data_IF_951339390434
#
_entry.id   IF_951339390434
#
_cell.length_a   1.000
_cell.length_b   1.000
_cell.length_c   1.000
_cell.angle_alpha   90.00
_cell.angle_beta   90.00
_cell.angle_gamma   90.00
#
_symmetry.space_group_name_H-M   'P 1'
#
loop_
_entity.id
_entity.type
_entity.pdbx_description
1 polymer ?
#
# COMPACT_ATOMS: atom_id res chain seq x y z
N UNK A 1 16.69 -4.67 -38.05
CA UNK A 1 17.16 -3.34 -37.38
C UNK A 1 15.09 -3.16 -36.68
N UNK A 2 15.15 -2.79 -35.68
CA UNK A 2 14.01 -2.34 -35.28
C UNK A 2 14.01 -0.93 -35.64
N UNK A 3 12.38 -0.80 -36.13
CA UNK A 3 12.23 0.83 -36.92
C UNK A 3 11.91 2.03 -35.43
N UNK A 4 12.17 3.16 -36.24
CA UNK A 4 11.98 4.35 -34.82
C UNK A 4 10.90 4.16 -34.13
N UNK A 5 9.39 3.78 -34.75
CA UNK A 5 8.30 3.20 -33.95
C UNK A 5 8.35 2.58 -33.07
N UNK A 6 9.07 0.80 -33.02
CA UNK A 6 8.84 -0.31 -32.45
C UNK A 6 9.83 0.51 -31.16
N UNK A 7 11.27 1.56 -31.26
CA UNK A 7 11.67 1.80 -30.26
C UNK A 7 11.20 2.90 -29.38
N UNK A 8 9.93 3.34 -29.69
CA UNK A 8 9.18 4.18 -29.29
C UNK A 8 8.50 3.44 -28.36
N UNK A 9 7.61 2.34 -29.11
CA UNK A 9 6.45 1.12 -28.41
C UNK A 9 7.26 0.88 -26.73
N UNK A 10 8.77 0.53 -27.68
CA UNK A 10 9.27 0.06 -25.92
C UNK A 10 9.76 0.71 -24.87
N UNK A 11 9.72 2.02 -25.46
CA UNK A 11 10.45 3.35 -24.34
C UNK A 11 8.78 3.43 -23.73
N UNK A 12 7.81 3.16 -24.40
CA UNK A 12 6.31 3.69 -23.50
C UNK A 12 5.75 2.13 -22.72
N UNK A 13 6.06 1.03 -23.21
CA UNK A 13 6.44 -0.30 -22.40
C UNK A 13 6.59 0.11 -21.20
N UNK A 14 8.16 0.34 -21.40
CA UNK A 14 8.92 1.14 -19.97
C UNK A 14 8.70 1.35 -18.79
N UNK A 15 8.02 2.85 -19.50
CA UNK A 15 7.36 4.33 -18.84
C UNK A 15 6.28 3.12 -18.05
N UNK A 16 5.14 2.67 -18.99
CA UNK A 16 4.19 2.28 -18.27
C UNK A 16 4.48 1.36 -16.76
N UNK A 17 5.18 0.33 -17.54
CA UNK A 17 5.97 -0.42 -16.34
C UNK A 17 6.01 0.03 -14.64
N UNK A 18 7.25 1.38 -14.65
CA UNK A 18 7.64 2.19 -13.96
C UNK A 18 6.14 2.59 -13.69
N UNK A 19 5.43 3.58 -14.04
CA UNK A 19 4.16 3.73 -13.12
C UNK A 19 3.45 3.35 -12.74
N UNK A 20 3.22 2.27 -13.28
CA UNK A 20 2.46 0.89 -12.69
C UNK A 20 2.94 0.25 -11.01
N UNK A 21 4.10 0.61 -11.22
CA UNK A 21 5.23 -0.07 -10.61
C UNK A 21 4.97 0.68 -9.16
N UNK A 22 5.41 2.10 -9.47
CA UNK A 22 5.35 3.20 -8.09
C UNK A 22 4.17 3.13 -7.97
N UNK A 23 2.88 3.08 -8.88
CA UNK A 23 1.11 2.76 -8.14
C UNK A 23 1.18 1.91 -7.21
N UNK A 24 1.54 1.09 -7.63
CA UNK A 24 1.06 -0.50 -6.74
C UNK A 24 2.00 -0.54 -5.58
N UNK A 25 3.15 0.01 -5.26
CA UNK A 25 4.33 0.19 -4.48
C UNK A 25 3.31 0.83 -3.61
N UNK A 26 2.68 2.47 -3.65
CA UNK A 26 2.36 3.17 -2.69
C UNK A 26 1.17 2.80 -2.42
N UNK A 27 -0.14 2.23 -2.89
CA UNK A 27 -1.13 1.74 -2.65
C UNK A 27 -0.71 0.49 -1.73
N UNK A 28 0.19 0.01 -1.69
CA UNK A 28 0.55 -1.40 -0.56
C UNK A 28 1.09 -0.53 0.56
N UNK A 29 1.47 0.20 0.69
CA UNK A 29 2.00 1.38 1.42
C UNK A 29 1.05 2.13 2.42
N UNK A 30 -0.16 2.00 1.31
CA UNK A 30 -0.78 2.64 2.17
C UNK A 30 -1.88 1.73 3.06
N UNK A 31 -1.84 0.49 2.45
CA UNK A 31 -2.71 -0.72 2.61
C UNK A 31 -2.31 -0.58 3.93
N UNK A 32 -0.85 -1.40 4.17
CA UNK A 32 0.22 -1.83 5.26
C UNK A 32 -0.29 -0.31 6.28
N UNK A 33 -0.11 0.53 6.22
CA UNK A 33 -0.11 1.79 7.13
C UNK A 33 -1.78 1.55 7.84
N UNK A 34 -2.72 1.30 7.00
CA UNK A 34 -3.99 1.54 7.56
C UNK A 34 -4.36 0.08 8.01
N UNK A 35 -4.04 -0.55 7.88
CA UNK A 35 -3.69 -1.90 8.55
C UNK A 35 -3.22 -1.68 9.82
N UNK A 36 -2.01 -1.41 9.96
CA UNK A 36 -0.69 -0.75 11.21
C UNK A 36 -1.59 0.08 12.37
N UNK A 37 -2.78 0.80 11.41
CA UNK A 37 -3.57 1.92 12.67
C UNK A 37 -4.92 1.22 13.23
N UNK A 38 -5.53 0.29 12.23
CA UNK A 38 -6.06 -0.62 12.98
C UNK A 38 -6.04 -1.67 13.80
N UNK A 39 -4.78 -2.10 13.54
CA UNK A 39 -4.18 -3.03 14.60
C UNK A 39 -4.39 -2.12 16.20
N UNK A 40 -3.25 -1.13 15.90
CA UNK A 40 -2.93 -0.03 17.02
C UNK A 40 -4.82 0.37 17.64
N UNK A 41 -5.72 0.46 17.01
CA UNK A 41 -6.76 0.77 17.83
C UNK A 41 -7.47 -0.43 18.10
N UNK A 42 -7.71 -1.66 17.67
CA UNK A 42 -8.15 -2.64 18.09
C UNK A 42 -7.37 -3.00 19.73
N UNK A 43 -6.05 -3.08 19.27
CA UNK A 43 -5.16 -3.61 20.44
C UNK A 43 -5.58 -2.37 21.72
N UNK A 44 -5.84 -1.06 21.86
CA UNK A 44 -6.11 0.00 22.30
C UNK A 44 -7.53 -0.07 22.95
N UNK A 45 -8.52 -0.54 21.91
CA UNK A 45 -10.11 -0.66 22.30
C UNK A 45 -10.01 -2.28 23.62
N UNK A 46 -9.25 -3.31 22.82
CA UNK A 46 -9.44 -3.94 24.09
C UNK A 46 -8.74 -3.85 25.47
N UNK A 47 -7.58 -3.28 25.87
CA UNK A 47 -7.15 -2.61 26.79
C UNK A 47 -8.08 -1.67 27.33
N UNK A 48 -8.71 -0.83 26.84
CA UNK A 48 -9.68 0.05 27.67
C UNK A 48 -11.12 -1.33 28.04
N UNK A 49 -10.95 -1.90 27.62
CA UNK A 49 -12.26 -2.83 27.66
C UNK A 49 -12.02 -3.76 29.34
N UNK A 50 -10.60 -4.29 28.92
CA UNK A 50 -9.90 -4.93 30.08
C UNK A 50 -9.88 -4.04 31.32
N UNK A 51 -9.60 -2.45 31.32
CA UNK A 51 -9.89 -2.38 32.42
C UNK A 51 -11.22 -2.02 33.23
N UNK A 52 -12.21 -1.58 32.08
CA UNK A 52 -13.42 -1.22 32.56
C UNK A 52 -13.80 -2.43 33.34
N UNK A 53 -13.75 -3.94 33.19
CA UNK A 53 -14.49 -5.23 33.61
C UNK A 53 -13.09 -5.17 35.10
N UNK A 54 -11.92 -4.76 34.94
CA UNK A 54 -11.00 -4.89 36.33
C UNK A 54 -11.90 -3.78 37.59
N UNK A 55 -12.36 -2.99 36.85
CA UNK A 55 -12.89 -1.83 37.57
C UNK A 55 -14.51 -2.34 38.43
N UNK A 56 -14.79 -3.02 37.67
CA UNK A 56 -16.16 -3.68 38.12
C UNK A 56 -16.15 -4.58 39.04
#
# INVERSE_FOLDING_TARGET
MSSTLELVVQELQNRIGQITTQYETQLAILKAQATEALQAKDAEISELKNKKEESN
#
